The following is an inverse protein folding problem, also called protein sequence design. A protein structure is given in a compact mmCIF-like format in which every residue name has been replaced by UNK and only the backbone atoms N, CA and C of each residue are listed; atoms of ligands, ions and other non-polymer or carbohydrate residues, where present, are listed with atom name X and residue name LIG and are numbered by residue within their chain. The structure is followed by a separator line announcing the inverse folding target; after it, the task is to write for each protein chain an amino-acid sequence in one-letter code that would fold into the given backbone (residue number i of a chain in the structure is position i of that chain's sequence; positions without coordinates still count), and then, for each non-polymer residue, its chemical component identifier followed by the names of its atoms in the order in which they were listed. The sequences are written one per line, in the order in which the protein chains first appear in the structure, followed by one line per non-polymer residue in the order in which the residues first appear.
data_IF_218581830529
#
_entry.id   IF_218581830529
#
_cell.length_a   1.000
_cell.length_b   1.000
_cell.length_c   1.000
_cell.angle_alpha   90.00
_cell.angle_beta   90.00
_cell.angle_gamma   90.00
#
_symmetry.space_group_name_H-M   'P 1'
#
loop_
_entity.id
_entity.type
_entity.pdbx_description
1 polymer ?
#
# COMPACT_ATOMS: atom_id res chain seq x y z
N UNK A 1 -8.31 19.93 11.27
CA UNK A 1 -8.12 20.57 10.10
C UNK A 1 -7.30 19.36 8.70
N UNK A 2 -8.54 18.32 8.10
CA UNK A 2 -7.46 17.97 7.71
C UNK A 2 -6.83 18.36 6.05
N UNK A 3 -5.70 18.18 6.07
CA UNK A 3 -4.87 19.15 4.88
C UNK A 3 -4.88 17.74 4.17
N UNK A 4 -6.01 17.44 2.92
CA UNK A 4 -5.94 16.54 1.83
C UNK A 4 -5.17 16.52 1.23
N UNK A 5 -3.97 15.98 0.84
CA UNK A 5 -3.11 16.16 -0.08
C UNK A 5 -3.48 16.37 -1.61
N UNK A 6 -3.53 17.21 -2.38
CA UNK A 6 -4.12 17.36 -4.05
C UNK A 6 -3.22 15.51 -4.37
N UNK A 7 -4.03 15.18 -5.11
CA UNK A 7 -4.14 14.13 -6.09
C UNK A 7 -2.16 14.08 -6.38
N UNK A 8 -2.25 15.51 -7.17
CA UNK A 8 -1.11 15.73 -8.18
C UNK A 8 0.19 16.19 -7.14
N UNK A 9 0.20 16.27 -6.37
CA UNK A 9 0.97 15.62 -5.30
C UNK A 9 1.33 14.14 -4.19
N UNK A 10 0.86 13.15 -5.09
CA UNK A 10 1.01 11.88 -4.70
C UNK A 10 2.44 11.74 -5.92
N UNK A 11 3.51 10.84 -5.18
CA UNK A 11 4.39 10.24 -5.99
C UNK A 11 3.80 9.10 -6.97
N UNK A 12 4.58 9.21 -8.05
CA UNK A 12 3.82 8.09 -9.29
C UNK A 12 4.35 6.49 -9.11
N UNK A 13 3.58 6.02 -9.41
CA UNK A 13 3.94 4.43 -8.90
C UNK A 13 5.16 3.89 -8.78
N UNK A 14 6.04 4.61 -9.48
CA UNK A 14 7.42 4.48 -10.34
C UNK A 14 8.12 4.90 -9.65
N UNK A 15 7.90 5.60 -8.34
CA UNK A 15 8.82 6.40 -7.54
C UNK A 15 9.64 5.68 -6.72
N UNK A 16 11.01 6.27 -6.54
CA UNK A 16 11.73 5.33 -4.94
C UNK A 16 11.81 6.57 -4.03
N UNK A 17 11.21 6.20 -2.84
CA UNK A 17 11.73 7.26 -2.36
C UNK A 17 13.18 6.73 -1.00
N UNK A 18 14.21 7.72 -0.81
CA UNK A 18 15.19 7.21 -0.19
C UNK A 18 15.15 7.78 1.51
N UNK A 19 14.73 7.28 2.52
CA UNK A 19 14.72 8.02 3.90
C UNK A 19 16.45 7.50 4.17
N UNK A 20 16.72 8.10 5.24
CA UNK A 20 17.19 7.63 6.03
C UNK A 20 18.02 6.50 6.48
N UNK A 21 16.86 5.59 6.85
CA UNK A 21 16.67 3.91 7.60
C UNK A 21 16.23 3.30 6.74
N UNK A 22 14.91 3.63 5.98
CA UNK A 22 14.21 3.03 5.03
C UNK A 22 14.40 3.27 3.65
N UNK A 23 13.63 2.47 2.73
CA UNK A 23 13.57 3.37 1.12
C UNK A 23 12.19 2.17 0.65
N UNK A 24 11.72 3.41 0.10
CA UNK A 24 9.93 3.09 -0.11
C UNK A 24 10.40 2.36 -1.88
N UNK A 25 10.26 1.31 -2.09
CA UNK A 25 10.61 0.90 -3.89
C UNK A 25 8.88 1.09 -4.10
N UNK A 26 8.59 1.06 -5.26
CA UNK A 26 7.27 0.69 -6.43
C UNK A 26 6.89 -0.74 -5.52
N UNK A 27 5.46 -1.28 -5.29
CA UNK A 27 5.23 -2.33 -4.80
C UNK A 27 5.02 -3.31 -6.29
N UNK A 28 5.71 -4.48 -5.86
CA UNK A 28 5.57 -5.78 -7.28
C UNK A 28 5.25 -6.98 -6.17
N UNK A 29 4.66 -7.79 -7.06
CA UNK A 29 3.92 -8.93 -7.02
C UNK A 29 4.71 -10.27 -6.50
N UNK A 30 6.50 -9.63 -6.99
CA UNK A 30 7.68 -10.40 -6.56
C UNK A 30 8.02 -10.36 -5.05
N UNK A 31 7.61 -9.55 -3.92
CA UNK A 31 7.68 -9.28 -2.93
C UNK A 31 6.92 -10.14 -1.90
N UNK A 32 5.59 -10.42 -2.80
CA UNK A 32 4.33 -11.63 -1.79
C UNK A 32 5.26 -12.15 -1.09
N UNK A 33 6.02 -13.22 -1.13
CA UNK A 33 6.80 -14.32 -0.09
C UNK A 33 7.11 -13.86 0.75
N UNK A 34 8.41 -12.46 0.81
CA UNK A 34 8.56 -11.53 2.10
C UNK A 34 7.85 -10.96 2.76
N UNK A 35 6.84 -10.43 2.08
CA UNK A 35 5.57 -9.79 2.84
C UNK A 35 5.00 -10.84 3.56
N UNK A 36 4.47 -11.61 3.30
CA UNK A 36 3.92 -12.42 3.86
C UNK A 36 4.22 -12.97 4.78
N UNK A 37 5.66 -13.35 4.97
CA UNK A 37 6.20 -14.10 5.90
C UNK A 37 6.29 -12.74 7.35
N UNK A 38 6.11 -11.84 7.43
CA UNK A 38 6.48 -11.04 7.81
C UNK A 38 4.77 -10.45 8.45
N UNK A 39 3.79 -10.51 8.09
CA UNK A 39 2.34 -10.16 8.29
C UNK A 39 2.09 -10.76 9.78
N UNK A 40 2.06 -10.58 10.73
CA UNK A 40 1.43 -10.80 11.83
C UNK A 40 -0.36 -10.65 11.84
N UNK A 41 -1.12 -12.09 12.21
CA UNK A 41 -2.09 -12.00 12.16
C UNK A 41 -3.27 -11.22 12.77
N UNK A 42 -2.57 -10.31 14.28
CA UNK A 42 -3.08 -9.18 14.44
C UNK A 42 -2.88 -7.51 13.63
N UNK A 43 -2.46 -7.50 12.51
CA UNK A 43 -2.20 -6.79 11.75
C UNK A 43 -3.79 -6.48 10.78
N UNK A 44 -4.72 -7.68 10.41
CA UNK A 44 -5.58 -7.70 10.18
C UNK A 44 -6.91 -7.39 10.12
N UNK A 45 -6.52 -6.66 12.16
CA UNK A 45 -7.81 -6.62 12.93
C UNK A 45 -7.79 -4.64 12.63
N UNK A 46 -6.74 -4.10 12.06
CA UNK A 46 -7.05 -2.48 11.09
C UNK A 46 -7.03 -2.49 10.35
N UNK A 47 -7.22 -3.65 9.09
CA UNK A 47 -7.06 -3.29 7.60
C UNK A 47 -8.82 -3.92 7.14
N UNK A 48 -8.98 -3.10 5.93
CA UNK A 48 -10.05 -3.45 5.32
C UNK A 48 -9.97 -5.15 4.18
N UNK A 49 -8.87 -5.72 4.44
CA UNK A 49 -8.29 -6.80 3.57
C UNK A 49 -7.62 -7.62 4.06
N UNK A 50 -7.66 -8.83 3.89
CA UNK A 50 -6.85 -9.92 4.87
C UNK A 50 -7.52 -10.49 5.64
N UNK A 51 -7.75 -11.77 6.35
CA UNK A 51 -6.27 -12.02 6.37
C UNK A 51 -6.11 -12.74 4.93
N UNK A 52 -4.86 -13.31 4.86
CA UNK A 52 -4.95 -13.84 3.84
C UNK A 52 -4.61 -15.36 3.61
N UNK A 53 -4.98 -16.35 3.10
CA UNK A 53 -4.67 -18.06 3.59
C UNK A 53 -3.66 -18.24 3.15
N UNK A 54 -3.26 -17.65 2.26
CA UNK A 54 -1.90 -18.31 2.01
C UNK A 54 -1.42 -17.02 0.84
N UNK A 55 0.34 -17.56 0.28
CA UNK A 55 0.89 -16.21 -0.02
C UNK A 55 0.51 -16.18 -1.79
N UNK A 56 -0.24 -17.21 -2.44
CA UNK A 56 -0.98 -16.56 -3.65
C UNK A 56 -2.12 -15.42 -3.45
N UNK A 57 -3.05 -15.61 -2.61
CA UNK A 57 -4.03 -14.62 -2.43
C UNK A 57 -3.58 -13.51 -1.96
N UNK A 58 -1.95 -13.76 -1.30
CA UNK A 58 -2.07 -11.99 -1.01
C UNK A 58 -1.10 -11.27 -2.77
N UNK A 59 -0.19 -12.59 -3.44
CA UNK A 59 0.09 -11.63 -4.79
C UNK A 59 -1.31 -11.30 -5.40
N UNK A 60 -2.37 -12.08 -5.52
CA UNK A 60 -3.03 -11.62 -6.53
C UNK A 60 -3.93 -10.28 -5.59
N UNK A 61 -3.90 -10.05 -4.02
CA UNK A 61 -3.99 -8.53 -3.89
C UNK A 61 -2.82 -7.82 -4.50
N UNK A 62 -1.75 -7.72 -4.27
CA UNK A 62 -0.80 -7.02 -4.27
C UNK A 62 -0.73 -6.41 -6.03
N UNK A 63 -0.87 -7.58 -6.95
CA UNK A 63 -0.93 -7.67 -8.52
C UNK A 63 -2.03 -6.33 -8.95
N UNK A 64 -3.58 -6.89 -7.91
CA UNK A 64 -4.75 -5.59 -8.13
C UNK A 64 -4.14 -4.43 -7.59
N UNK A 65 -3.78 -4.07 -6.33
CA UNK A 65 -3.29 -3.23 -6.24
C UNK A 65 -2.28 -2.38 -6.67
N UNK A 66 -1.55 -2.61 -7.42
CA UNK A 66 -0.36 -1.84 -8.43
C UNK A 66 -1.62 -1.71 -9.57
N UNK A 67 -2.20 -2.59 -10.34
CA UNK A 67 -3.02 -1.92 -11.39
C UNK A 67 -3.83 -1.17 -11.15
N UNK A 68 -4.69 -0.53 -9.86
CA UNK A 68 -5.64 0.34 -9.35
C UNK A 68 -5.44 1.42 -9.35
N UNK A 69 -5.49 2.41 -10.16
CA UNK A 69 -4.85 3.79 -10.46
C UNK A 69 -5.77 5.16 -8.90
N UNK A 70 -6.04 3.96 -8.53
CA UNK A 70 -6.37 4.93 -7.16
C UNK A 70 -5.73 4.61 -5.73
N UNK A 71 -4.83 3.68 -5.88
CA UNK A 71 -3.53 3.17 -5.12
C UNK A 71 -2.27 3.47 -5.73
N UNK A 72 -1.07 4.05 -5.00
CA UNK A 72 -0.12 4.38 -5.02
C UNK A 72 0.85 3.72 -3.97
N UNK A 73 1.20 2.26 -3.87
CA UNK A 73 1.61 1.14 -3.12
C UNK A 73 2.88 0.74 -3.19
N UNK A 74 4.07 0.99 -2.14
CA UNK A 74 5.22 1.16 -1.89
C UNK A 74 5.80 -0.24 -1.08
N UNK A 75 6.76 -1.06 -1.40
CA UNK A 75 6.97 -1.91 -0.28
C UNK A 75 8.24 -0.79 0.64
N UNK A 76 8.15 -1.03 2.52
CA UNK A 76 9.46 -0.40 2.75
C UNK A 76 9.89 -1.50 3.44
N UNK A 77 11.49 -1.15 2.51
CA UNK A 77 13.13 -2.05 2.68
C UNK A 77 14.14 -1.22 3.20
N UNK A 78 14.20 -2.00 4.85
CA UNK A 78 14.97 -1.51 5.91
C UNK A 78 16.52 -1.30 4.58
N UNK A 79 17.70 -0.39 4.69
CA UNK A 79 18.24 -0.48 4.16
C UNK A 79 19.68 -1.13 4.47
N UNK A 80 19.44 -0.94 6.06
CA UNK A 80 21.26 -1.74 6.81
C UNK A 80 20.94 -3.72 6.46
N UNK A 81 19.82 -3.73 5.99
CA UNK A 81 19.65 -5.42 6.04
C UNK A 81 18.69 -5.75 4.34
N UNK A 82 18.71 -4.51 3.94
CA UNK A 82 17.82 -5.30 2.35
C UNK A 82 16.56 -6.00 2.24
N UNK A 83 15.57 -6.28 3.69
CA UNK A 83 14.96 -6.91 4.01
C UNK A 83 13.20 -6.05 3.59
N UNK A 84 12.44 -6.56 3.30
CA UNK A 84 10.86 -5.88 3.02
C UNK A 84 10.25 -5.67 4.44
N UNK A 85 10.32 -5.31 5.07
CA UNK A 85 9.61 -5.10 6.26
C UNK A 85 8.21 -4.60 6.64
N UNK A 86 7.54 -4.31 5.66
CA UNK A 86 5.91 -4.08 5.34
C UNK A 86 5.54 -2.78 4.38
N UNK A 87 4.53 -2.87 3.94
CA UNK A 87 3.83 -1.81 3.23
C UNK A 87 3.22 -0.72 3.56
N UNK A 88 3.38 0.21 2.62
CA UNK A 88 2.53 1.41 2.66
C UNK A 88 1.70 1.79 0.95
N UNK A 89 0.69 1.87 1.74
CA UNK A 89 -0.64 2.52 0.34
C UNK A 89 -0.74 3.75 0.59
N UNK A 90 -0.90 4.63 -0.38
CA UNK A 90 -1.74 5.88 -0.60
C UNK A 90 -2.91 5.76 -1.35
N UNK A 91 -3.76 5.26 -0.60
CA UNK A 91 -5.25 5.13 -1.37
C UNK A 91 -6.01 6.60 -1.61
N UNK A 92 -6.68 6.59 -2.84
CA UNK A 92 -7.39 8.29 -3.03
C UNK A 92 -8.80 7.71 -1.98
N UNK A 93 -9.01 8.52 -1.19
CA UNK A 93 -10.31 8.34 -0.30
C UNK A 93 -11.34 9.14 -1.20
N UNK A 94 -12.23 7.95 -2.06
CA UNK A 94 -13.41 8.39 -2.63
C UNK A 94 -14.11 9.43 -1.65
N UNK A 95 -13.88 10.75 -2.62
CA UNK A 95 -14.72 12.07 -2.08
C UNK A 95 -16.12 11.23 -2.20
N UNK A 96 -17.29 10.75 -1.40
CA UNK A 96 -18.34 10.69 -1.07
C UNK A 96 -19.07 11.84 -2.01
N UNK A 97 -19.45 12.00 -2.52
CA UNK A 97 -19.92 13.07 -3.16
C UNK A 97 -21.68 12.72 -2.68
N UNK A 98 -21.67 13.06 -1.43
CA UNK A 98 -23.11 13.09 -0.72
C UNK A 98 -23.28 14.52 -0.99
N UNK A 99 -23.26 15.04 -2.07
CA UNK A 99 -23.77 16.64 -2.75
C UNK A 99 -25.00 16.59 -3.16
N UNK A 100 -25.91 14.93 -3.63
CA UNK A 100 -26.81 14.94 -4.50
C UNK A 100 -27.84 14.25 -3.77
N UNK A 101 -28.01 14.18 -2.48
CA UNK A 101 -29.39 13.72 -1.57
C UNK A 101 -29.87 15.35 -1.67
N UNK A 102 -30.87 15.97 -2.72
CA UNK A 102 -31.59 16.73 -1.97
C UNK A 102 -32.61 16.67 -1.14
N UNK A 103 -32.85 17.10 0.18
CA UNK A 103 -34.27 16.72 1.29
C UNK A 103 -34.93 17.52 0.10
#
# INVERSE_FOLDING_TARGET
MSILTPLESLPSKDTTLIGDRIVLKPMKEEYADQLFQVQNDSIWDWMFLGPYNNVEQYRSDLKSNSENNGIVSFVVVDKATDKKIGQLNYIESVRQRLSTARF
#
